data_IF_257915585837
#
_entry.id   IF_257915585837
#
_cell.length_a   1.000
_cell.length_b   1.000
_cell.length_c   1.000
_cell.angle_alpha   90.00
_cell.angle_beta   90.00
_cell.angle_gamma   90.00
#
_symmetry.space_group_name_H-M   'P 1'
#
loop_
_entity.id
_entity.type
_entity.pdbx_description
1 polymer ?
#
# COMPACT_ATOMS: atom_id res chain seq x y z
N UNK A 1 -12.08 -13.51 2.58
CA UNK A 1 -11.81 -14.64 1.43
C UNK A 1 -10.26 -14.60 1.04
N UNK A 2 -9.90 -15.51 0.96
CA UNK A 2 -8.55 -15.66 0.91
C UNK A 2 -8.36 -15.43 -1.41
N UNK A 3 -7.69 -14.45 -1.68
CA UNK A 3 -7.11 -14.16 -2.60
C UNK A 3 -6.62 -15.22 -3.22
N UNK A 4 -7.27 -16.54 -4.68
CA UNK A 4 -5.52 -16.98 -4.80
C UNK A 4 -4.96 -17.02 -5.26
N UNK A 5 -3.79 -16.63 -4.71
CA UNK A 5 -2.66 -16.17 -5.30
C UNK A 5 -1.80 -17.68 -6.21
N UNK A 6 -1.97 -16.97 -7.82
CA UNK A 6 -1.75 -17.59 -8.96
C UNK A 6 -0.20 -17.68 -8.95
N UNK A 7 0.77 -18.88 -9.15
CA UNK A 7 2.20 -19.00 -9.81
C UNK A 7 2.13 -18.46 -11.13
N UNK A 8 3.33 -17.51 -10.65
CA UNK A 8 3.92 -16.43 -12.09
C UNK A 8 4.16 -17.38 -12.93
N UNK A 9 4.52 -18.22 -12.79
CA UNK A 9 4.97 -18.84 -14.62
C UNK A 9 4.03 -19.12 -15.35
N UNK A 10 2.90 -20.03 -14.57
CA UNK A 10 2.07 -21.61 -14.65
C UNK A 10 0.58 -20.89 -14.51
N UNK A 11 0.37 -19.44 -14.19
CA UNK A 11 -1.18 -18.89 -13.74
C UNK A 11 -1.89 -19.99 -12.71
N UNK A 12 -1.39 -20.91 -12.01
CA UNK A 12 -2.17 -22.17 -11.48
C UNK A 12 -2.38 -21.75 -9.68
N UNK A 13 -3.48 -21.60 -9.18
CA UNK A 13 -3.67 -21.26 -7.64
C UNK A 13 -3.00 -22.71 -7.39
N UNK A 14 -2.24 -22.87 -6.01
CA UNK A 14 -2.60 -24.06 -4.83
C UNK A 14 -2.24 -23.16 -3.73
N UNK A 15 -2.51 -24.23 -2.48
CA UNK A 15 -2.71 -23.55 -1.13
C UNK A 15 -1.64 -23.50 -0.56
N UNK A 16 -0.43 -23.51 -1.16
CA UNK A 16 1.14 -23.26 -0.70
C UNK A 16 1.83 -22.91 -2.05
N UNK A 17 1.70 -21.60 -2.26
CA UNK A 17 3.25 -21.03 -3.21
C UNK A 17 4.66 -20.71 -2.26
N UNK A 18 5.47 -20.90 -3.21
CA UNK A 18 6.81 -20.61 -2.66
C UNK A 18 7.34 -19.12 -3.72
N UNK A 19 7.49 -18.06 -2.58
CA UNK A 19 8.06 -16.61 -2.74
C UNK A 19 9.39 -16.89 -3.32
N UNK A 20 9.54 -15.97 -4.21
CA UNK A 20 11.21 -15.96 -5.27
C UNK A 20 12.27 -15.45 -3.85
N UNK A 21 13.18 -16.09 -3.64
CA UNK A 21 14.03 -15.21 -2.55
C UNK A 21 14.96 -14.09 -2.38
N UNK A 22 15.13 -13.78 -3.81
CA UNK A 22 15.35 -12.33 -3.81
C UNK A 22 14.91 -11.33 -4.02
N UNK A 23 13.53 -11.24 -4.62
CA UNK A 23 12.40 -10.47 -4.66
C UNK A 23 11.58 -10.63 -3.36
N UNK A 24 11.28 -11.71 -2.74
CA UNK A 24 10.24 -12.11 -1.83
C UNK A 24 8.70 -11.57 -2.25
N UNK A 25 8.51 -11.41 -3.58
CA UNK A 25 7.03 -10.82 -4.23
C UNK A 25 6.40 -11.79 -5.35
N UNK A 26 7.18 -12.35 -6.37
CA UNK A 26 7.14 -13.54 -7.20
C UNK A 26 6.50 -14.80 -6.50
N UNK A 27 5.44 -15.10 -6.77
CA UNK A 27 5.29 -16.56 -5.92
C UNK A 27 5.11 -17.45 -7.24
N UNK A 28 5.53 -18.73 -6.63
CA UNK A 28 5.55 -19.82 -7.79
C UNK A 28 5.01 -21.13 -6.92
N UNK A 29 4.82 -22.46 -7.40
CA UNK A 29 4.18 -24.05 -7.28
C UNK A 29 5.35 -24.38 -6.73
N UNK A 30 6.54 -24.31 -7.59
CA UNK A 30 7.78 -24.72 -6.88
C UNK A 30 9.10 -24.24 -7.65
N UNK A 31 10.46 -25.16 -7.48
CA UNK A 31 11.51 -24.29 -7.94
C UNK A 31 11.46 -24.48 -9.45
N UNK A 32 10.94 -25.28 -10.24
CA UNK A 32 10.25 -25.07 -11.52
C UNK A 32 9.72 -24.59 -12.19
N UNK A 33 8.73 -24.05 -11.88
CA UNK A 33 8.04 -22.83 -12.38
C UNK A 33 8.66 -21.64 -11.79
N UNK A 34 9.89 -21.61 -10.90
CA UNK A 34 10.79 -20.17 -10.35
C UNK A 34 11.46 -20.23 -11.67
N UNK A 35 12.49 -21.23 -12.03
CA UNK A 35 13.38 -22.01 -12.44
C UNK A 35 12.97 -21.43 -14.54
N UNK A 36 11.98 -21.49 -14.78
CA UNK A 36 11.14 -21.59 -16.13
C UNK A 36 10.28 -20.10 -16.30
N UNK A 37 10.32 -19.17 -15.06
CA UNK A 37 10.29 -18.06 -15.19
C UNK A 37 11.22 -16.92 -15.11
N UNK A 38 12.48 -17.72 -14.87
CA UNK A 38 13.40 -16.76 -14.90
C UNK A 38 14.16 -15.91 -15.53
N UNK A 39 14.02 -16.42 -16.66
CA UNK A 39 14.27 -15.47 -17.94
C UNK A 39 14.00 -13.93 -17.95
N UNK A 40 12.50 -14.31 -17.66
CA UNK A 40 11.61 -12.50 -17.64
C UNK A 40 11.68 -12.15 -16.34
N UNK A 41 11.89 -12.85 -15.12
CA UNK A 41 11.69 -12.49 -13.78
C UNK A 41 13.29 -11.79 -13.33
N UNK A 42 14.23 -12.29 -13.89
CA UNK A 42 15.87 -11.65 -13.55
C UNK A 42 15.84 -10.67 -13.43
N UNK A 43 15.18 -9.56 -14.02
CA UNK A 43 16.09 -8.12 -14.29
C UNK A 43 14.98 -7.61 -13.45
N UNK A 44 13.29 -7.81 -13.50
CA UNK A 44 12.79 -7.25 -12.52
C UNK A 44 12.96 -7.61 -11.16
N UNK A 45 13.68 -8.72 -10.70
CA UNK A 45 13.76 -9.18 -9.38
C UNK A 45 15.01 -8.25 -8.74
N UNK A 46 16.00 -8.36 -9.70
CA UNK A 46 17.08 -7.10 -9.22
C UNK A 46 16.75 -5.81 -9.70
N UNK A 47 16.15 -5.40 -10.16
CA UNK A 47 15.54 -4.05 -9.64
C UNK A 47 14.49 -3.32 -8.86
N UNK A 48 13.77 -4.70 -8.39
CA UNK A 48 13.08 -4.10 -7.55
C UNK A 48 13.83 -4.43 -5.82
N UNK A 49 15.21 -5.56 -6.28
CA UNK A 49 16.69 -4.92 -4.77
C UNK A 49 16.99 -4.00 -4.72
N UNK A 50 16.94 -4.02 -5.87
CA UNK A 50 17.82 -2.20 -5.85
C UNK A 50 17.06 -0.92 -5.40
N UNK A 51 15.96 -1.02 -6.35
CA UNK A 51 15.19 -0.13 -5.94
C UNK A 51 14.89 0.36 -4.09
N UNK A 52 14.44 -0.98 -3.30
CA UNK A 52 14.61 -0.77 -2.05
C UNK A 52 15.54 -0.87 -1.10
N UNK A 53 16.38 -1.14 -1.82
CA UNK A 53 18.28 -1.03 -1.42
C UNK A 53 18.03 0.70 -1.55
N UNK A 54 17.95 1.02 -2.85
CA UNK A 54 18.15 2.56 -2.80
C UNK A 54 16.47 3.35 -1.88
N UNK A 55 15.76 2.90 -0.98
CA UNK A 55 15.11 3.45 -0.61
C UNK A 55 15.69 4.73 0.50
N UNK A 56 15.88 5.67 0.54
CA UNK A 56 15.72 6.84 1.54
C UNK A 56 14.90 7.76 0.77
N UNK A 57 13.87 8.02 1.23
CA UNK A 57 13.31 9.85 1.00
C UNK A 57 12.44 9.90 -0.51
N UNK A 58 11.23 9.74 -0.20
CA UNK A 58 10.74 10.71 -0.94
C UNK A 58 10.05 12.06 -0.30
N UNK A 59 11.30 12.86 -0.34
CA UNK A 59 11.07 14.40 0.10
C UNK A 59 11.50 14.92 -1.49
N UNK A 60 12.26 14.77 -2.00
CA UNK A 60 12.72 15.16 -3.40
C UNK A 60 12.57 14.53 -4.49
N UNK A 61 11.55 14.38 -5.80
CA UNK A 61 11.69 14.34 -7.24
C UNK A 61 12.03 13.03 -7.52
N UNK A 62 10.88 12.46 -7.82
CA UNK A 62 11.08 10.75 -8.59
C UNK A 62 12.11 10.46 -9.61
N UNK A 63 12.62 11.38 -10.41
CA UNK A 63 13.79 11.63 -11.38
C UNK A 63 15.25 10.94 -10.70
N UNK A 64 15.81 11.53 -9.32
CA UNK A 64 16.52 11.43 -8.56
C UNK A 64 17.10 9.77 -8.77
N UNK A 65 15.55 8.74 -8.06
CA UNK A 65 15.86 7.52 -7.96
C UNK A 65 15.96 6.71 -9.42
N UNK A 66 15.56 7.65 -10.51
CA UNK A 66 15.59 7.05 -11.63
C UNK A 66 17.12 6.78 -12.31
N UNK A 67 17.80 8.21 -12.13
CA UNK A 67 19.29 8.70 -12.12
C UNK A 67 20.35 7.84 -11.44
N UNK A 68 19.87 7.04 -9.94
CA UNK A 68 20.66 5.82 -9.55
C UNK A 68 20.37 4.54 -10.20
N UNK A 69 19.19 4.00 -10.88
CA UNK A 69 18.89 2.57 -11.54
C UNK A 69 19.66 3.11 -12.68
N UNK A 70 19.54 3.93 -13.93
CA UNK A 70 19.91 3.91 -15.27
C UNK A 70 22.07 4.07 -14.92
N UNK A 71 22.44 4.49 -13.19
CA UNK A 71 23.70 4.39 -13.44
C UNK A 71 24.30 3.21 -13.61
N UNK A 72 24.60 2.61 -14.59
CA UNK A 72 25.41 1.25 -15.17
C UNK A 72 24.60 0.45 -15.67
N UNK A 73 23.27 0.61 -15.83
CA UNK A 73 22.46 -0.51 -16.74
C UNK A 73 22.28 0.83 -18.25
N UNK A 74 23.26 -0.38 -19.54
CA UNK A 74 22.72 -0.07 -20.61
C UNK A 74 21.68 0.56 -21.48
N UNK A 75 21.27 1.42 -21.60
CA UNK A 75 20.16 1.91 -22.41
C UNK A 75 18.89 1.27 -23.55
N UNK A 76 19.37 -0.61 -23.45
CA UNK A 76 18.49 -1.36 -23.57
C UNK A 76 17.45 -1.30 -23.24
N UNK A 77 16.38 0.09 -23.73
CA UNK A 77 15.12 -0.75 -23.76
C UNK A 77 14.46 -2.29 -23.17
N UNK A 78 14.39 -2.42 -22.26
CA UNK A 78 14.00 -3.82 -22.24
C UNK A 78 12.75 -4.46 -22.33
N UNK A 79 12.62 -4.74 -23.46
CA UNK A 79 11.02 -4.65 -24.04
C UNK A 79 10.98 -5.88 -23.46
N UNK A 80 10.48 -6.38 -22.48
CA UNK A 80 9.93 -7.50 -21.78
C UNK A 80 8.61 -7.24 -21.96
N UNK A 81 7.96 -8.19 -23.23
CA UNK A 81 6.48 -8.38 -23.66
C UNK A 81 5.82 -8.52 -22.54
N UNK A 82 5.43 -7.67 -22.02
CA UNK A 82 3.92 -7.68 -20.95
C UNK A 82 3.16 -7.24 -21.98
N UNK A 83 1.90 -7.03 -21.26
CA UNK A 83 0.65 -7.29 -21.58
C UNK A 83 0.14 -5.26 -21.52
N UNK A 84 1.33 -4.50 -21.24
CA UNK A 84 1.06 -3.37 -21.13
C UNK A 84 1.63 -2.63 -22.17
N UNK A 85 2.77 -3.36 -23.13
CA UNK A 85 2.83 -3.04 -23.95
C UNK A 85 4.18 -1.85 -23.98
N UNK A 86 4.81 -1.26 -22.54
CA UNK A 86 5.69 -0.71 -22.23
C UNK A 86 7.47 -1.59 -21.14
N UNK A 87 8.33 -0.83 -21.42
CA UNK A 87 9.39 -1.15 -20.95
C UNK A 87 9.57 -1.09 -19.02
N UNK A 88 9.89 -2.14 -18.54
CA UNK A 88 10.22 -1.82 -17.33
C UNK A 88 10.40 -0.59 -16.65
N UNK A 89 11.45 0.03 -16.94
CA UNK A 89 11.99 1.36 -16.06
C UNK A 89 10.62 2.35 -16.63
N UNK A 90 10.13 2.62 -17.58
CA UNK A 90 8.71 3.28 -17.68
C UNK A 90 7.35 2.90 -16.48
N UNK A 91 7.09 1.70 -16.43
CA UNK A 91 6.33 1.04 -15.42
C UNK A 91 6.67 1.22 -13.73
N UNK A 92 8.25 1.29 -13.68
CA UNK A 92 8.07 2.05 -12.20
C UNK A 92 8.51 3.74 -12.06
N UNK A 93 8.57 4.14 -12.95
CA UNK A 93 8.65 5.67 -13.07
C UNK A 93 6.62 6.17 -13.32
N UNK A 94 6.02 5.67 -13.98
CA UNK A 94 4.48 5.40 -13.81
C UNK A 94 4.13 4.99 -12.01
N UNK A 95 4.08 4.05 -12.05
CA UNK A 95 3.88 3.55 -10.53
C UNK A 95 4.25 4.34 -9.08
N UNK A 96 5.62 4.95 -9.26
CA UNK A 96 5.97 5.88 -7.94
C UNK A 96 5.85 7.58 -8.14
N UNK A 97 5.27 7.68 -9.74
CA UNK A 97 4.95 9.06 -9.86
C UNK A 97 3.36 9.59 -9.31
N UNK A 98 2.84 7.80 -9.78
CA UNK A 98 1.11 8.04 -9.17
C UNK A 98 1.16 7.75 -7.38
N UNK A 99 2.12 7.07 -7.48
CA UNK A 99 2.43 7.13 -5.34
C UNK A 99 2.53 7.98 -4.36
N UNK A 100 3.01 9.12 -5.71
CA UNK A 100 3.12 10.27 -4.94
C UNK A 100 2.52 10.77 -5.13
N UNK A 101 1.88 11.10 -5.96
CA UNK A 101 0.08 11.90 -6.11
C UNK A 101 -0.64 11.52 -5.20
N UNK A 102 -0.75 10.21 -5.35
CA UNK A 102 -2.04 9.79 -4.47
C UNK A 102 -1.03 9.65 -2.98
N UNK A 103 -0.34 10.13 -2.82
CA UNK A 103 0.54 9.84 -1.10
C UNK A 103 -0.69 9.63 -0.22
N UNK A 104 -1.40 11.10 0.35
CA UNK A 104 -2.40 10.91 1.54
C UNK A 104 -3.58 10.52 0.99
N UNK A 105 -4.16 9.78 0.04
CA UNK A 105 -4.80 8.94 -0.06
C UNK A 105 -4.99 7.46 0.09
N UNK A 106 -3.35 7.29 -0.30
CA UNK A 106 -2.46 5.67 0.01
C UNK A 106 -2.70 5.71 1.47
N UNK A 107 -2.10 6.88 2.37
CA UNK A 107 -1.71 6.68 3.60
C UNK A 107 -3.27 6.39 4.58
N UNK A 108 -4.50 7.25 3.62
CA UNK A 108 -6.05 7.20 4.81
C UNK A 108 -5.93 5.29 4.43
N UNK A 109 -6.08 4.93 3.06
CA UNK A 109 -6.20 3.48 2.66
C UNK A 109 -5.62 2.85 3.91
N UNK A 110 -4.37 3.14 4.18
CA UNK A 110 -3.13 2.21 5.28
C UNK A 110 -3.69 2.10 6.81
N UNK A 111 -4.32 3.00 6.86
CA UNK A 111 -4.71 3.45 8.27
C UNK A 111 -5.91 2.81 8.45
N UNK A 112 -6.60 3.23 7.72
CA UNK A 112 -7.87 2.28 7.81
C UNK A 112 -8.15 0.20 7.28
N UNK A 113 -7.23 0.18 6.54
CA UNK A 113 -7.42 -1.17 6.09
C UNK A 113 -6.39 -1.73 6.98
N UNK A 114 -5.41 -1.77 7.65
CA UNK A 114 -4.08 -2.27 9.02
C UNK A 114 -5.19 -1.81 10.32
N UNK A 115 -5.95 -0.86 10.07
CA UNK A 115 -6.59 -0.19 11.68
C UNK A 115 -5.70 -0.26 12.31
N UNK A 116 -5.33 0.82 12.23
CA UNK A 116 -3.72 1.27 12.74
C UNK A 116 -3.72 1.87 14.19
N UNK A 117 -5.00 2.48 13.99
CA UNK A 117 -5.74 3.24 15.10
C UNK A 117 -5.84 2.54 16.00
N UNK A 118 -6.56 1.06 16.00
CA UNK A 118 -7.28 0.35 16.94
C UNK A 118 -5.91 -0.98 16.91
N UNK A 119 -5.08 -1.08 16.07
CA UNK A 119 -4.21 -2.19 16.32
C UNK A 119 -2.89 -1.64 15.55
N UNK A 120 -1.93 -0.85 16.09
CA UNK A 120 -0.80 -0.08 15.92
C UNK A 120 0.23 -1.13 15.48
N UNK A 121 0.90 -2.24 15.94
CA UNK A 121 1.32 -3.11 15.87
C UNK A 121 1.31 -3.93 14.56
N UNK A 122 -0.17 -4.22 14.26
CA UNK A 122 -0.62 -3.78 12.47
C UNK A 122 0.50 -3.36 11.41
N UNK A 123 0.90 -2.42 11.55
CA UNK A 123 2.20 -2.05 10.99
C UNK A 123 3.33 -2.82 10.55
N UNK A 124 3.73 -3.46 11.88
CA UNK A 124 4.81 -4.14 12.06
C UNK A 124 4.60 -5.26 11.36
N UNK A 125 3.33 -5.76 10.95
CA UNK A 125 3.08 -7.52 10.41
C UNK A 125 2.28 -7.72 9.53
N UNK A 126 1.71 -6.59 8.62
CA UNK A 126 0.97 -6.46 7.41
C UNK A 126 1.23 -4.98 6.61
N UNK A 127 0.74 -5.29 6.02
CA UNK A 127 0.85 -3.96 4.43
C UNK A 127 -0.37 -4.11 3.78
N UNK A 128 -0.66 -2.66 3.30
CA UNK A 128 -1.79 -2.73 1.68
C UNK A 128 -1.05 -3.16 0.57
N UNK A 129 -2.10 -4.28 0.01
CA UNK A 129 -1.20 -4.65 -1.63
C UNK A 129 -2.46 -4.13 -2.36
N UNK A 130 -2.26 -3.03 -3.25
CA UNK A 130 -2.79 -2.28 -4.16
C UNK A 130 -3.05 -2.50 -5.54
N UNK A 131 -4.22 -3.49 -6.32
CA UNK A 131 -3.80 -4.11 -7.12
C UNK A 131 -4.17 -2.80 -8.77
N UNK A 132 -3.51 -2.12 -10.12
CA UNK A 132 -3.99 -1.63 -10.38
C UNK A 132 -3.63 -1.60 -11.94
N UNK A 133 -4.20 -1.30 -13.12
CA UNK A 133 -4.53 -1.69 -14.37
C UNK A 133 -3.94 -0.60 -15.04
N UNK A 134 -3.01 0.24 -16.02
CA UNK A 134 -3.39 1.06 -16.97
C UNK A 134 -4.47 1.39 -17.23
N UNK A 135 -4.92 2.92 -17.16
CA UNK A 135 -5.50 3.67 -17.59
C UNK A 135 -5.86 2.88 -19.47
N UNK A 136 -6.94 2.71 -20.20
CA UNK A 136 -6.86 2.75 -21.42
C UNK A 136 -7.54 4.10 -21.90
N UNK A 137 -7.94 4.77 -21.50
CA UNK A 137 -8.64 6.16 -22.01
C UNK A 137 -7.32 6.95 -22.60
N UNK A 138 -6.94 7.18 -23.50
CA UNK A 138 -6.02 8.19 -24.23
C UNK A 138 -6.19 9.65 -23.71
N UNK A 139 -7.51 10.12 -23.29
CA UNK A 139 -8.10 11.10 -22.17
C UNK A 139 -7.40 11.68 -20.75
N UNK A 140 -7.59 10.33 -20.32
CA UNK A 140 -7.32 10.40 -18.94
C UNK A 140 -6.35 11.92 -18.65
N UNK A 141 -6.53 12.44 -17.46
CA UNK A 141 -5.78 13.09 -16.89
C UNK A 141 -4.54 12.06 -16.27
N UNK A 142 -3.08 12.72 -16.39
CA UNK A 142 -1.87 11.57 -15.33
C UNK A 142 -2.34 11.32 -14.43
N UNK A 143 -2.92 12.16 -13.25
CA UNK A 143 -3.52 11.81 -11.76
C UNK A 143 -3.90 10.23 -12.17
N UNK A 144 -5.03 10.11 -13.21
CA UNK A 144 -5.91 8.89 -13.40
C UNK A 144 -4.88 8.02 -14.66
N UNK A 145 -3.78 8.01 -14.93
CA UNK A 145 -2.60 6.89 -15.17
C UNK A 145 -3.10 5.83 -15.25
N UNK A 146 -3.39 5.08 -13.51
CA UNK A 146 -4.26 3.91 -13.37
C UNK A 146 -5.50 3.67 -13.06
N UNK A 147 -5.90 2.84 -13.67
CA UNK A 147 -7.20 2.18 -12.81
C UNK A 147 -7.42 1.23 -11.61
N UNK A 148 -7.95 1.64 -10.40
CA UNK A 148 -7.98 0.47 -9.25
C UNK A 148 -8.83 -0.56 -9.57
N UNK A 149 -8.08 -1.84 -9.23
CA UNK A 149 -8.48 -2.79 -9.29
C UNK A 149 -9.28 -3.50 -8.24
N UNK A 150 -8.70 -3.76 -7.19
CA UNK A 150 -8.72 -4.28 -5.73
C UNK A 150 -7.50 -3.68 -4.71
N UNK A 151 -7.76 -4.19 -3.56
CA UNK A 151 -6.63 -4.62 -2.74
C UNK A 151 -6.90 -5.31 -1.80
N UNK A 152 -5.52 -5.64 -0.97
CA UNK A 152 -6.12 -6.61 0.11
C UNK A 152 -4.69 -6.00 1.26
N UNK A 153 -4.98 -6.57 2.77
CA UNK A 153 -4.05 -6.38 3.17
C UNK A 153 -3.36 -8.19 3.51
N UNK A 154 -2.20 -7.87 3.65
CA UNK A 154 -1.13 -8.77 3.11
C UNK A 154 -0.20 -9.36 4.29
N UNK A 155 0.12 -10.31 5.00
CA UNK A 155 1.33 -10.79 6.14
C UNK A 155 2.48 -10.35 5.42
N UNK A 156 3.34 -9.73 6.10
CA UNK A 156 5.29 -9.85 5.74
C UNK A 156 5.17 -10.86 6.41
N UNK A 157 6.46 -11.55 5.52
CA UNK A 157 6.97 -12.75 4.91
C UNK A 157 8.04 -12.61 6.92
N UNK A 158 8.17 -13.62 7.98
CA UNK A 158 8.67 -13.73 8.93
C UNK A 158 9.88 -13.07 8.86
N UNK A 159 11.36 -12.48 7.79
CA UNK A 159 12.43 -12.18 7.54
C UNK A 159 12.41 -10.81 7.23
N UNK A 160 11.23 -9.87 6.67
CA UNK A 160 10.75 -8.96 5.88
C UNK A 160 11.93 -7.66 7.07
N UNK A 161 11.69 -7.70 7.90
CA UNK A 161 12.09 -6.40 8.67
C UNK A 161 13.82 -6.59 8.71
N UNK A 162 14.42 -7.91 8.53
CA UNK A 162 16.01 -8.55 8.84
C UNK A 162 16.68 -8.38 7.73
N UNK A 163 15.49 -8.83 6.24
CA UNK A 163 16.11 -9.30 4.88
C UNK A 163 16.74 -7.96 4.76
N UNK A 164 18.10 -8.04 4.27
CA UNK A 164 18.76 -6.82 3.82
C UNK A 164 18.58 -5.91 2.57
N UNK A 165 17.31 -6.57 1.51
CA UNK A 165 17.14 -5.36 1.04
C UNK A 165 15.92 -4.55 1.27
N UNK A 166 15.77 -4.95 2.56
CA UNK A 166 14.47 -3.91 3.02
C UNK A 166 15.56 -2.99 4.48
N UNK A 167 17.00 -2.70 4.38
CA UNK A 167 17.56 -2.43 5.62
C UNK A 167 17.39 -0.80 5.64
N UNK A 168 16.98 0.10 4.36
CA UNK A 168 16.20 1.31 4.56
C UNK A 168 15.14 1.23 5.30
N UNK A 169 14.13 0.66 5.23
CA UNK A 169 12.81 0.33 5.46
C UNK A 169 13.10 0.06 7.19
N UNK A 170 13.66 -0.52 7.22
CA UNK A 170 14.10 -1.25 8.56
C UNK A 170 14.91 -0.18 9.49
N UNK A 171 15.82 0.48 9.37
CA UNK A 171 16.28 1.48 9.65
C UNK A 171 15.58 2.95 10.05
N UNK A 172 14.40 3.21 8.97
CA UNK A 172 13.36 4.27 9.44
C UNK A 172 12.68 3.69 10.56
N UNK A 173 11.92 2.03 10.28
CA UNK A 173 10.98 1.72 11.43
C UNK A 173 11.63 2.10 12.54
N UNK A 174 13.01 1.25 12.97
CA UNK A 174 13.72 1.56 14.15
C UNK A 174 14.08 2.85 14.49
N UNK A 175 14.38 3.48 13.69
CA UNK A 175 14.56 5.50 13.66
C UNK A 175 13.35 5.76 14.47
N UNK A 176 11.85 5.92 13.81
CA UNK A 176 10.52 6.24 14.82
C UNK A 176 10.40 5.39 15.76
N UNK A 177 10.30 4.20 16.01
CA UNK A 177 10.07 3.60 16.72
C UNK A 177 11.39 4.15 18.57
N UNK A 178 12.25 4.76 17.94
CA UNK A 178 13.46 5.04 19.20
C UNK A 178 12.92 6.17 19.22
N UNK A 179 12.10 7.35 18.82
CA UNK A 179 11.70 8.72 18.43
C UNK A 179 10.06 8.32 19.19
N UNK A 180 9.57 6.72 19.41
CA UNK A 180 8.14 7.09 20.60
C UNK A 180 7.04 6.87 19.39
N UNK A 181 7.29 7.02 17.86
CA UNK A 181 6.56 6.65 17.33
C UNK A 181 6.15 4.87 16.92
N UNK A 182 5.02 4.88 16.22
CA UNK A 182 4.62 3.32 15.87
C UNK A 182 5.60 2.70 15.16
N UNK A 183 6.12 3.13 14.41
CA UNK A 183 7.48 2.80 13.19
C UNK A 183 6.81 3.25 11.67
N UNK A 184 6.88 1.95 10.44
CA UNK A 184 6.76 2.53 9.20
C UNK A 184 5.48 1.97 8.80
N UNK A 185 4.50 2.31 8.40
CA UNK A 185 3.77 1.18 7.35
C UNK A 185 4.17 1.32 5.84
N UNK A 186 3.53 0.05 5.49
CA UNK A 186 3.72 0.13 4.22
C UNK A 186 3.20 -0.48 2.92
N UNK A 187 3.02 -0.25 1.86
CA UNK A 187 2.28 -0.66 1.11
C UNK A 187 3.07 -1.38 -0.25
N UNK A 188 2.47 -2.25 -1.20
CA UNK A 188 2.74 -2.53 -2.59
C UNK A 188 1.78 -2.14 -3.56
N UNK A 189 2.25 -1.68 -4.76
CA UNK A 189 1.57 -1.73 -6.07
C UNK A 189 2.06 -2.75 -7.24
N UNK A 190 1.21 -3.33 -7.46
CA UNK A 190 1.09 -4.33 -8.59
C UNK A 190 0.44 -3.65 -10.06
N UNK A 191 1.12 -3.75 -10.54
CA UNK A 191 0.10 -2.90 -11.88
C UNK A 191 0.43 -4.40 -12.82
N UNK A 192 -1.26 -4.92 -13.21
CA UNK A 192 -1.94 -5.66 -14.11
C UNK A 192 -0.98 -5.89 -15.17
N UNK A 193 -0.48 -7.09 -15.45
CA UNK A 193 0.07 -7.87 -17.13
C UNK A 193 1.27 -7.29 -17.00
N UNK A 194 2.22 -6.41 -15.66
CA UNK A 194 3.21 -5.90 -15.58
C UNK A 194 4.41 -7.23 -15.28
N UNK A 195 5.58 -7.17 -15.70
CA UNK A 195 6.84 -8.09 -15.40
C UNK A 195 7.09 -7.51 -13.86
N UNK A 196 7.07 -6.13 -12.98
CA UNK A 196 7.12 -5.95 -12.15
C UNK A 196 6.36 -6.56 -10.96
N UNK A 197 7.32 -7.25 -9.92
CA UNK A 197 6.72 -7.59 -9.07
C UNK A 197 5.64 -7.17 -7.87
N UNK A 198 5.77 -6.03 -7.83
CA UNK A 198 5.19 -5.18 -7.08
C UNK A 198 6.19 -3.69 -6.61
N UNK A 199 6.12 -2.00 -6.60
CA UNK A 199 6.46 -1.73 -6.16
C UNK A 199 6.53 -1.28 -4.84
N UNK A 200 7.19 -1.22 -4.02
CA UNK A 200 7.14 -0.87 -2.23
C UNK A 200 7.47 0.34 -1.79
N UNK A 201 6.81 0.92 -1.27
CA UNK A 201 7.08 2.50 -0.32
C UNK A 201 6.22 1.61 1.13
N UNK A 202 6.89 2.99 2.13
CA UNK A 202 6.48 3.19 2.76
C UNK A 202 6.17 4.58 3.64
N UNK A 203 6.05 4.63 4.81
CA UNK A 203 5.54 5.84 5.45
C UNK A 203 5.51 6.20 6.87
N UNK A 204 6.40 7.07 7.26
CA UNK A 204 7.14 7.26 9.37
C UNK A 204 5.18 7.27 9.79
N UNK A 205 5.21 6.50 10.58
CA UNK A 205 3.63 6.64 11.72
C UNK A 205 4.33 7.04 13.32
N UNK A 206 4.71 8.47 13.34
CA UNK A 206 5.39 9.25 13.97
C UNK A 206 4.93 9.55 14.99
N UNK A 207 3.79 8.85 15.70
CA UNK A 207 2.34 9.81 16.64
C UNK A 207 1.87 7.82 16.73
N UNK A 208 1.33 8.15 17.89
CA UNK A 208 0.17 6.97 18.19
C UNK A 208 -1.06 7.39 17.39
N UNK A 209 -1.32 7.16 16.06
CA UNK A 209 -2.64 7.49 15.70
C UNK A 209 -3.73 8.09 16.08
N UNK A 210 -3.93 9.23 16.49
CA UNK A 210 -4.83 9.40 16.75
C UNK A 210 -6.13 9.79 15.94
N UNK A 211 -6.78 8.62 15.25
CA UNK A 211 -7.66 8.53 14.70
C UNK A 211 -8.45 7.76 15.13
N UNK A 212 -9.64 7.96 15.56
CA UNK A 212 -10.82 6.87 16.15
C UNK A 212 -12.08 6.32 15.51
N UNK A 213 -11.86 5.96 14.09
CA UNK A 213 -12.48 5.58 13.51
C UNK A 213 -12.05 4.77 12.18
N UNK A 214 -13.27 3.58 12.42
CA UNK A 214 -13.04 2.52 11.39
C UNK A 214 -14.48 3.22 10.12
N UNK A 215 -13.46 4.06 9.05
CA UNK A 215 -14.71 3.65 7.48
C UNK A 215 -14.85 2.32 7.33
N UNK A 216 -16.06 1.81 7.33
CA UNK A 216 -16.59 0.44 6.89
C UNK A 216 -16.71 -0.18 5.42
N UNK A 217 -16.85 1.33 4.28
CA UNK A 217 -16.59 1.64 3.40
C UNK A 217 -15.32 2.15 2.58
N UNK A 218 -14.27 2.60 3.67
CA UNK A 218 -13.32 2.71 3.10
C UNK A 218 -12.75 2.93 1.58
N UNK A 219 -12.84 1.56 1.13
CA UNK A 219 -12.17 0.92 -0.04
C UNK A 219 -13.24 1.36 -1.15
N UNK A 220 -14.38 1.87 -1.15
CA UNK A 220 -14.93 2.43 -2.07
C UNK A 220 -14.57 4.05 -2.24
N UNK A 221 -14.62 4.87 -1.03
CA UNK A 221 -14.23 6.03 -0.85
C UNK A 221 -12.61 5.51 -1.54
N UNK A 222 -12.10 4.98 -1.56
CA UNK A 222 -10.49 5.19 -2.01
C UNK A 222 -10.44 4.67 -3.68
N UNK A 223 -11.57 4.32 -4.22
CA UNK A 223 -11.70 3.70 -5.43
C UNK A 223 -12.57 5.16 -6.05
N UNK A 224 -13.26 5.87 -5.48
CA UNK A 224 -13.88 6.94 -6.07
C UNK A 224 -12.81 8.24 -6.07
N UNK A 225 -11.98 8.40 -5.17
CA UNK A 225 -11.16 9.37 -5.17
C UNK A 225 -10.26 9.01 -6.23
N UNK A 226 -9.71 7.85 -6.24
CA UNK A 226 -8.82 7.27 -7.65
C UNK A 226 -9.05 7.43 -8.93
N UNK A 227 -10.44 7.24 -9.30
CA UNK A 227 -11.65 7.84 -10.38
C UNK A 227 -11.20 8.87 -10.49
N UNK A 228 -11.61 10.11 -9.39
CA UNK A 228 -11.41 11.57 -9.73
C UNK A 228 -12.59 11.51 -9.33
N UNK A 229 -13.67 10.46 -8.84
CA UNK A 229 -15.45 10.91 -9.18
C UNK A 229 -15.80 11.90 -8.07
N UNK A 230 -15.00 11.83 -6.93
CA UNK A 230 -14.86 12.66 -5.38
C UNK A 230 -13.41 13.09 -5.05
N UNK A 231 -12.85 13.40 -4.22
CA UNK A 231 -12.18 13.90 -3.68
C UNK A 231 -12.03 14.09 -1.70
N UNK A 232 -10.73 14.28 -1.29
CA UNK A 232 -10.37 14.16 -0.43
C UNK A 232 -11.19 14.94 0.97
N UNK A 233 -11.46 15.84 0.48
CA UNK A 233 -12.98 16.69 1.12
C UNK A 233 -14.22 15.82 1.92
N UNK A 234 -14.38 15.43 0.93
CA UNK A 234 -15.56 14.08 1.28
C UNK A 234 -15.42 13.73 3.11
N UNK A 235 -14.30 13.39 3.34
CA UNK A 235 -13.70 13.29 5.12
C UNK A 235 -14.35 14.16 5.68
N UNK A 236 -14.61 15.07 5.26
CA UNK A 236 -14.67 16.14 6.60
C UNK A 236 -15.30 15.87 7.77
N UNK A 237 -17.01 15.23 6.92
CA UNK A 237 -17.70 14.58 8.03
C UNK A 237 -16.95 13.92 9.09
N UNK A 238 -16.03 12.57 8.62
CA UNK A 238 -15.02 12.00 9.48
C UNK A 238 -14.16 12.91 10.23
N UNK A 239 -13.58 13.65 9.73
CA UNK A 239 -12.70 14.93 10.14
C UNK A 239 -13.52 15.06 11.54
N UNK A 240 -14.59 15.68 11.14
CA UNK A 240 -14.93 16.20 12.35
C UNK A 240 -15.80 15.76 13.43
N UNK A 241 -15.88 14.50 13.10
CA UNK A 241 -16.38 13.32 14.47
C UNK A 241 -15.29 13.11 14.81
N UNK A 242 -14.36 13.15 14.45
CA UNK A 242 -12.60 12.29 14.90
C UNK A 242 -12.46 13.22 16.12
N UNK A 243 -12.46 15.21 15.80
CA UNK A 243 -12.28 15.71 16.72
C UNK A 243 -13.07 16.18 17.87
N UNK A 244 -14.46 15.35 17.75
CA UNK A 244 -15.09 15.62 18.79
C UNK A 244 -15.45 14.19 19.47
N UNK A 245 -14.67 13.21 18.96
CA UNK A 245 -14.34 12.17 19.97
C UNK A 245 -13.19 12.19 20.73
N UNK A 246 -12.20 12.91 20.35
CA UNK A 246 -10.76 13.15 20.59
C UNK A 246 -10.88 14.02 21.93
N UNK A 247 -12.07 14.90 21.93
CA UNK A 247 -12.21 15.96 22.81
C UNK A 247 -13.03 15.41 23.88
N UNK A 248 -14.28 14.14 23.63
CA UNK A 248 -14.95 13.88 25.00
C UNK A 248 -14.71 12.62 25.39
N UNK A 249 -13.82 12.10 24.36
CA UNK A 249 -12.98 10.90 25.07
C UNK A 249 -11.22 11.07 25.06
N UNK A 250 -10.34 12.02 25.79
CA UNK A 250 -9.10 12.00 25.93
C UNK A 250 -7.90 10.84 25.91
N UNK A 251 -8.74 9.55 26.73
CA UNK A 251 -8.04 8.79 27.01
C UNK A 251 -7.61 7.37 25.85
N UNK A 252 -8.79 7.74 24.41
CA UNK A 252 -8.66 6.72 23.64
C UNK A 252 -9.27 5.27 23.59
N UNK A 253 -9.97 5.30 24.84
CA UNK A 253 -10.77 3.69 24.56
C UNK A 253 -12.03 3.82 23.75
N UNK A 254 -12.35 4.65 23.17
CA UNK A 254 -13.60 4.74 22.27
C UNK A 254 -12.93 4.95 20.91
N UNK A 255 -13.90 4.22 20.24
CA UNK A 255 -13.74 4.54 18.32
C UNK A 255 -14.65 4.22 17.48
N UNK A 256 -15.26 5.57 17.01
CA UNK A 256 -16.64 4.72 15.85
C UNK A 256 -16.14 3.87 14.94
N UNK A 257 -17.14 3.27 14.47
CA UNK A 257 -17.19 1.78 13.18
C UNK A 257 -18.50 2.77 12.71
N UNK A 258 -18.24 3.12 11.34
CA UNK A 258 -19.13 3.99 10.32
C UNK A 258 -18.56 3.79 9.22
N UNK A 259 -19.90 4.07 8.11
CA UNK A 259 -19.90 4.60 7.26
C UNK A 259 -20.32 5.83 6.73
N UNK A 260 -19.12 6.19 5.43
CA UNK A 260 -19.60 7.71 5.22
C UNK A 260 -20.06 7.42 3.72
N UNK A 261 -21.60 7.96 3.71
CA UNK A 261 -22.46 7.90 2.78
C UNK A 261 -23.20 9.51 2.82
N UNK A 262 -23.39 10.08 1.05
CA UNK A 262 -23.93 11.20 0.86
C UNK A 262 -23.37 12.87 2.12
N UNK A 263 -22.31 12.62 2.70
CA UNK A 263 -21.37 13.29 3.89
C UNK A 263 -22.31 13.42 5.13
N UNK A 264 -22.42 12.05 5.14
CA UNK A 264 -23.32 11.45 6.54
C UNK A 264 -22.46 10.05 7.23
N UNK A 265 -21.91 10.48 8.34
CA UNK A 265 -21.10 9.62 9.33
C UNK A 265 -22.38 8.87 10.24
N UNK A 266 -22.66 7.36 9.75
CA UNK A 266 -23.79 6.52 10.18
C UNK A 266 -22.93 4.93 10.64
N UNK A 267 -23.31 4.75 11.97
CA UNK A 267 -22.60 3.36 12.35
C UNK A 267 -22.68 3.82 14.37
N UNK A 268 -21.46 3.02 15.07
CA UNK A 268 -21.81 3.13 16.61
C UNK A 268 -20.62 3.34 16.60
N UNK A 269 -20.43 3.70 18.47
CA UNK A 269 -19.34 3.80 19.02
C UNK A 269 -19.04 2.79 19.72
N UNK A 270 -17.69 2.29 19.68
CA UNK A 270 -16.83 0.56 20.07
C UNK A 270 -15.74 0.98 21.10
N UNK A 271 -15.63 0.17 21.78
CA UNK A 271 -14.43 0.46 23.15
C UNK A 271 -13.37 -0.74 22.73
N UNK A 272 -12.03 -0.32 23.08
CA UNK A 272 -11.01 -1.12 22.68
C UNK A 272 -10.70 -2.25 24.05
N UNK A 273 -11.55 -1.54 25.07
CA UNK A 273 -11.53 -2.09 26.68
C UNK A 273 -12.52 -3.51 27.14
N UNK A 274 -13.92 -2.67 26.23
CA UNK A 274 -14.73 -3.55 26.19
C UNK A 274 -15.66 -3.71 24.82
N UNK A 275 -15.37 -5.33 24.27
CA UNK A 275 -15.98 -5.85 22.95
C UNK A 275 -17.16 -5.73 22.89
N UNK A 276 -18.15 -5.14 24.30
CA UNK A 276 -19.35 -5.44 23.88
C UNK A 276 -19.96 -4.33 23.98
N UNK A 277 -19.45 -2.75 24.38
CA UNK A 277 -20.15 -1.55 24.43
C UNK A 277 -20.16 -1.33 23.00
N UNK A 278 -21.44 -0.92 22.92
CA UNK A 278 -22.13 -0.12 21.82
C UNK A 278 -22.75 0.69 21.68
N UNK A 279 -22.17 2.08 22.05
CA UNK A 279 -22.81 3.34 21.74
C UNK A 279 -23.14 4.05 20.36
N UNK A 280 -23.49 5.72 20.62
CA UNK A 280 -24.01 6.57 19.52
C UNK A 280 -23.14 7.26 19.26
N UNK A 281 -23.17 7.47 17.93
CA UNK A 281 -22.42 8.52 17.80
C UNK A 281 -22.65 9.98 18.29
N UNK A 282 -21.45 10.97 18.37
CA UNK A 282 -21.45 12.03 18.52
C UNK A 282 -22.38 12.84 17.41
N UNK A 283 -23.31 13.64 17.45
CA UNK A 283 -23.46 15.01 16.44
C UNK A 283 -22.70 15.44 16.03
N UNK A 284 -22.48 16.24 14.82
CA UNK A 284 -21.71 16.68 13.88
C UNK A 284 -22.59 17.93 13.74
N UNK A 285 -22.35 18.94 14.56
CA UNK A 285 -22.93 20.42 14.66
C UNK A 285 -22.46 20.84 13.10
#
# INVERSE_FOLDING_TARGET
MSENLKCWNCGKGQEKLMKCAGCRYAVYCNKDCQRAHWSNHKEACKMEAKLRAAGQMQRENPDMIVGSITGGVNEQRFTIGDGTGKDLLTVLKDVRKWSLIHRSLIDFAIVQALQVEIHPERVHTHFLDIDVAYNTDPKAPKVQMFTFLSCSVQPFHPDYWTNPINSALAADRNSVMRNGGVGVSVFRVRVRDSVIPGHTEGGRVESPVEERFLLTNWEEIFKLCLDGKRDMSMLLPAVLLKRKLQAQDPSGDKYAVATLKAGRVLGDLRSKKDPGYRGTLPRIK
#
